data_IF_004536114403
#
_entry.id   IF_004536114403
#
_cell.length_a   1.000
_cell.length_b   1.000
_cell.length_c   1.000
_cell.angle_alpha   90.00
_cell.angle_beta   90.00
_cell.angle_gamma   90.00
#
_symmetry.space_group_name_H-M   'P 1'
#
loop_
_entity.id
_entity.type
_entity.pdbx_description
1 polymer ?
#
# COMPACT_ATOMS: atom_id res chain seq x y z
N UNK A 1 -2.65 -43.29 20.85
CA UNK A 1 -2.02 -43.54 21.95
C UNK A 1 -2.93 -42.30 22.89
N UNK A 2 -3.70 -41.62 22.70
CA UNK A 2 -4.32 -40.77 23.57
C UNK A 2 -5.41 -40.58 23.80
N UNK A 3 -6.63 -42.07 23.83
CA UNK A 3 -7.38 -42.45 24.32
C UNK A 3 -7.44 -43.16 25.82
N UNK A 4 -6.09 -44.05 25.63
CA UNK A 4 -5.91 -44.74 26.67
C UNK A 4 -5.50 -43.91 28.42
N UNK A 5 -5.41 -42.92 28.05
CA UNK A 5 -4.45 -42.27 29.25
C UNK A 5 -5.98 -41.09 30.10
N UNK A 6 -6.41 -40.65 29.36
CA UNK A 6 -8.60 -40.32 30.00
C UNK A 6 -9.10 -40.87 30.57
N UNK A 7 -8.70 -42.37 29.97
CA UNK A 7 -9.84 -43.34 30.61
C UNK A 7 -9.08 -43.87 32.41
N UNK A 8 -8.35 -43.85 32.59
CA UNK A 8 -7.36 -44.44 33.58
C UNK A 8 -6.92 -43.05 34.49
N UNK A 9 -7.13 -41.78 34.65
CA UNK A 9 -7.37 -40.65 34.90
C UNK A 9 -8.72 -40.65 35.75
N UNK A 10 -9.97 -41.04 34.79
CA UNK A 10 -11.69 -40.93 35.00
C UNK A 10 -12.14 -41.90 36.10
N UNK A 11 -10.63 -42.93 36.01
CA UNK A 11 -11.32 -44.23 36.87
C UNK A 11 -10.16 -44.53 38.13
N UNK A 12 -9.01 -43.29 38.24
CA UNK A 12 -8.83 -43.25 39.51
C UNK A 12 -9.50 -42.26 40.95
N UNK A 13 -10.22 -40.97 39.85
CA UNK A 13 -11.02 -40.15 40.52
C UNK A 13 -11.88 -40.88 41.30
N UNK A 14 -13.07 -41.58 40.26
CA UNK A 14 -14.13 -42.24 40.55
C UNK A 14 -13.89 -43.46 42.00
N UNK A 15 -12.50 -43.78 42.12
CA UNK A 15 -12.55 -44.54 42.98
C UNK A 15 -12.20 -43.85 44.55
N UNK A 16 -11.13 -42.67 44.32
CA UNK A 16 -10.78 -42.07 45.40
C UNK A 16 -12.10 -41.58 46.17
N UNK A 17 -13.66 -41.39 45.81
CA UNK A 17 -14.58 -40.87 45.73
C UNK A 17 -15.48 -41.46 46.20
N UNK A 18 -15.46 -42.89 46.01
CA UNK A 18 -16.12 -44.22 46.51
C UNK A 18 -15.72 -44.61 48.44
N UNK A 19 -14.09 -44.54 48.63
CA UNK A 19 -13.42 -44.50 49.86
C UNK A 19 -14.20 -43.99 50.33
N UNK A 20 -14.19 -42.78 50.87
CA UNK A 20 -14.53 -41.73 51.44
C UNK A 20 -15.85 -41.58 52.35
N UNK A 21 -17.09 -42.09 51.78
CA UNK A 21 -18.29 -41.79 51.70
C UNK A 21 -19.10 -42.71 53.10
N UNK A 22 -18.23 -43.43 53.46
CA UNK A 22 -18.78 -44.16 54.83
C UNK A 22 -18.66 -43.29 56.33
N UNK A 23 -18.05 -42.33 56.63
CA UNK A 23 -17.59 -41.82 57.75
C UNK A 23 -18.47 -40.44 57.99
N UNK A 24 -18.70 -39.78 57.34
CA UNK A 24 -18.79 -38.20 57.81
C UNK A 24 -20.72 -37.90 57.31
N UNK A 25 -21.31 -36.89 58.62
CA UNK A 25 -22.59 -36.35 58.41
C UNK A 25 -22.57 -35.59 57.79
N UNK A 26 -24.06 -35.30 56.93
CA UNK A 26 -24.67 -34.78 56.07
C UNK A 26 -24.30 -33.27 55.53
N UNK A 27 -23.25 -32.84 56.52
CA UNK A 27 -22.84 -31.33 55.92
C UNK A 27 -21.63 -31.26 55.75
N UNK A 28 -20.67 -32.49 55.94
CA UNK A 28 -19.52 -32.40 55.66
C UNK A 28 -19.80 -33.32 53.89
N UNK A 29 -20.58 -34.32 53.79
CA UNK A 29 -21.02 -34.37 52.41
C UNK A 29 -21.17 -33.56 51.36
N UNK A 30 -21.49 -32.39 51.69
CA UNK A 30 -22.05 -31.42 50.34
C UNK A 30 -20.99 -30.65 50.31
N UNK A 31 -19.74 -30.43 51.10
CA UNK A 31 -18.28 -29.92 50.90
C UNK A 31 -17.32 -30.65 50.26
N UNK A 32 -17.50 -31.72 50.55
CA UNK A 32 -16.37 -32.51 49.68
C UNK A 32 -17.47 -32.96 48.30
N UNK A 33 -18.37 -32.80 47.86
CA UNK A 33 -18.86 -33.07 46.66
C UNK A 33 -18.52 -31.81 46.00
N UNK A 34 -19.23 -30.50 46.62
CA UNK A 34 -18.34 -29.32 45.67
C UNK A 34 -17.00 -28.88 45.33
N UNK A 35 -16.45 -29.59 46.80
CA UNK A 35 -14.90 -29.17 46.22
C UNK A 35 -14.29 -30.13 45.55
N UNK A 36 -14.54 -31.77 45.04
CA UNK A 36 -14.87 -32.44 43.83
C UNK A 36 -15.15 -32.00 42.75
N UNK A 37 -16.06 -31.30 42.77
CA UNK A 37 -17.11 -30.97 41.20
C UNK A 37 -16.10 -29.20 40.76
N UNK A 38 -15.80 -28.56 41.76
CA UNK A 38 -14.49 -27.77 41.55
C UNK A 38 -13.41 -28.07 40.79
N UNK A 39 -12.68 -29.15 41.79
CA UNK A 39 -11.91 -29.72 41.30
C UNK A 39 -12.02 -30.32 39.63
N UNK A 40 -13.03 -31.14 39.17
CA UNK A 40 -13.06 -31.91 38.05
C UNK A 40 -13.36 -30.37 37.00
N UNK A 41 -13.77 -29.80 37.16
CA UNK A 41 -14.36 -28.31 36.43
C UNK A 41 -12.86 -27.68 36.24
N UNK A 42 -11.51 -27.57 37.35
CA UNK A 42 -10.59 -26.70 37.36
C UNK A 42 -9.40 -27.61 35.78
N UNK A 43 -9.55 -28.99 36.29
CA UNK A 43 -8.85 -30.17 35.20
C UNK A 43 -9.97 -30.20 34.22
N UNK A 44 -11.11 -30.08 33.64
CA UNK A 44 -11.61 -29.81 32.68
C UNK A 44 -11.19 -28.59 31.83
N UNK A 45 -11.12 -27.44 32.56
CA UNK A 45 -10.70 -26.19 31.72
C UNK A 45 -9.05 -26.30 31.92
N UNK A 46 -8.30 -26.57 32.51
CA UNK A 46 -6.60 -26.80 31.87
C UNK A 46 -6.62 -27.73 30.89
N UNK A 47 -7.11 -28.93 30.34
CA UNK A 47 -7.18 -29.49 29.84
C UNK A 47 -7.85 -29.15 28.41
N UNK A 48 -9.26 -28.33 28.45
CA UNK A 48 -9.62 -27.67 27.34
C UNK A 48 -8.51 -26.23 26.30
N UNK A 49 -7.77 -25.84 27.70
CA UNK A 49 -6.83 -24.63 27.58
C UNK A 49 -5.83 -25.52 26.53
N UNK A 50 -4.96 -26.41 27.28
CA UNK A 50 -3.72 -27.14 26.93
C UNK A 50 -4.27 -27.97 25.62
N UNK A 51 -5.17 -28.18 25.11
CA UNK A 51 -5.67 -28.72 23.89
C UNK A 51 -5.67 -27.82 22.64
N UNK A 52 -6.43 -26.38 23.12
CA UNK A 52 -6.23 -25.30 22.54
C UNK A 52 -4.86 -24.81 22.14
N UNK A 53 -4.08 -24.63 22.82
CA UNK A 53 -2.85 -24.45 22.75
C UNK A 53 -1.65 -25.31 21.86
N UNK A 54 -2.18 -26.46 22.57
CA UNK A 54 -1.53 -27.80 21.38
C UNK A 54 -2.02 -27.61 19.86
N UNK A 55 -3.03 -27.40 20.10
CA UNK A 55 -3.87 -26.99 18.42
C UNK A 55 -3.86 -25.73 18.19
N UNK A 56 -3.32 -24.93 18.43
CA UNK A 56 -2.70 -23.38 17.83
C UNK A 56 -1.20 -23.86 17.46
N UNK A 57 -0.71 -24.43 18.30
CA UNK A 57 1.17 -24.71 18.20
C UNK A 57 0.54 -26.00 17.02
N UNK A 58 -0.01 -26.72 16.41
CA UNK A 58 0.24 -27.59 15.49
C UNK A 58 -0.65 -27.19 14.35
N UNK A 59 -1.46 -25.90 14.42
CA UNK A 59 -1.77 -25.43 13.14
C UNK A 59 -0.73 -24.44 12.65
N UNK A 60 -0.05 -24.12 13.40
CA UNK A 60 0.97 -22.94 12.74
C UNK A 60 2.39 -23.86 12.73
N UNK A 61 2.76 -24.86 12.34
CA UNK A 61 3.48 -25.97 12.41
C UNK A 61 2.78 -26.44 11.12
N UNK A 62 1.30 -26.39 10.55
CA UNK A 62 1.17 -27.71 9.34
C UNK A 62 0.73 -26.35 8.15
N UNK A 63 1.03 -24.80 8.30
CA UNK A 63 1.38 -24.36 6.90
C UNK A 63 2.26 -24.48 6.73
N UNK A 64 2.87 -25.31 5.60
CA UNK A 64 3.73 -25.17 5.13
C UNK A 64 4.58 -23.69 4.82
N UNK A 65 5.69 -23.62 5.36
CA UNK A 65 6.33 -23.19 4.65
C UNK A 65 6.22 -22.26 3.32
N UNK A 66 5.63 -21.87 2.71
CA UNK A 66 5.50 -21.41 1.31
C UNK A 66 7.31 -20.83 1.53
N UNK A 67 7.65 -20.95 0.66
CA UNK A 67 9.20 -19.93 0.79
C UNK A 67 8.70 -18.52 -0.27
N UNK A 68 7.82 -17.50 0.54
CA UNK A 68 7.86 -16.36 0.36
C UNK A 68 8.88 -15.37 0.30
N UNK A 69 9.15 -14.26 -0.19
CA UNK A 69 10.59 -13.83 0.17
C UNK A 69 9.89 -12.58 1.49
N UNK A 70 10.78 -13.19 2.80
CA UNK A 70 10.69 -12.00 3.90
C UNK A 70 10.90 -10.64 3.76
N UNK A 71 10.60 -9.71 3.31
CA UNK A 71 11.34 -8.23 2.78
C UNK A 71 11.33 -8.05 4.50
N UNK A 72 12.75 -7.50 4.77
CA UNK A 72 12.52 -7.09 6.07
C UNK A 72 12.39 -5.23 5.95
N UNK A 73 11.83 -5.05 4.86
CA UNK A 73 12.03 -3.46 4.54
C UNK A 73 11.15 -3.10 3.32
N UNK A 74 10.79 -2.02 3.15
CA UNK A 74 10.18 -1.19 1.66
C UNK A 74 11.04 0.53 1.58
N UNK A 75 11.38 0.38 0.60
CA UNK A 75 11.50 1.77 -0.09
C UNK A 75 11.03 2.36 -0.82
N UNK A 76 10.05 3.46 -0.98
CA UNK A 76 9.41 4.05 -1.78
C UNK A 76 9.48 4.85 -2.40
N UNK A 77 9.28 5.59 -4.25
CA UNK A 77 9.57 6.46 -4.47
C UNK A 77 8.38 6.95 -5.42
N UNK A 78 7.78 8.28 -5.41
CA UNK A 78 6.95 8.51 -6.10
C UNK A 78 5.99 9.62 -6.02
N UNK A 79 5.24 9.56 -6.38
CA UNK A 79 4.31 11.03 -6.61
C UNK A 79 2.70 10.85 -5.18
N UNK A 80 2.00 11.95 -5.56
CA UNK A 80 0.98 11.19 -4.63
C UNK A 80 -0.05 9.99 -4.46
N UNK A 81 0.25 9.54 -5.75
CA UNK A 81 -0.69 7.96 -5.79
C UNK A 81 -0.07 7.23 -4.68
N UNK A 82 1.56 7.42 -3.88
CA UNK A 82 2.12 6.94 -3.04
C UNK A 82 2.58 7.61 -1.92
N UNK A 83 2.39 9.02 -1.86
CA UNK A 83 2.89 9.62 -0.60
C UNK A 83 2.09 9.30 0.64
N UNK A 84 2.41 9.23 1.43
CA UNK A 84 1.85 9.00 3.04
C UNK A 84 2.14 9.98 4.17
N UNK A 85 2.44 11.18 3.44
CA UNK A 85 2.39 12.33 4.84
C UNK A 85 3.85 13.76 4.31
N UNK A 86 4.74 13.47 2.77
CA UNK A 86 5.34 13.96 2.55
C UNK A 86 5.30 15.07 2.34
N UNK A 87 4.12 15.56 1.32
CA UNK A 87 3.68 16.89 0.93
C UNK A 87 2.36 17.26 1.77
N UNK A 88 2.50 16.36 2.92
CA UNK A 88 1.26 17.36 3.59
C UNK A 88 2.49 18.12 4.69
N UNK A 89 3.45 17.58 4.91
CA UNK A 89 4.32 18.50 5.61
C UNK A 89 5.78 19.30 5.15
N UNK A 90 5.46 19.22 3.76
CA UNK A 90 6.40 20.46 3.35
C UNK A 90 5.43 21.08 2.05
N UNK A 91 4.51 20.99 1.84
CA UNK A 91 3.75 21.86 0.36
C UNK A 91 2.50 22.39 1.37
N UNK A 92 1.66 21.71 1.66
CA UNK A 92 0.36 22.19 2.05
C UNK A 92 -0.67 20.89 3.06
N UNK A 93 -0.37 21.18 3.96
CA UNK A 93 -1.27 20.18 4.97
C UNK A 93 -2.92 19.52 4.13
N UNK A 94 -3.09 18.32 3.97
CA UNK A 94 -3.89 17.60 3.76
C UNK A 94 -4.80 17.56 4.49
N UNK A 95 -5.52 17.83 4.25
CA UNK A 95 -6.83 18.27 5.50
C UNK A 95 -8.09 17.49 5.47
N UNK A 96 -9.30 17.22 6.12
CA UNK A 96 -10.06 16.46 6.34
C UNK A 96 -11.01 16.79 4.63
N UNK A 97 -11.51 15.73 3.93
CA UNK A 97 -12.14 14.62 4.67
C UNK A 97 -10.99 13.52 3.87
N UNK A 98 -9.72 13.87 3.52
CA UNK A 98 -9.10 12.92 3.44
C UNK A 98 -8.76 12.10 4.63
N UNK A 99 -8.63 10.66 4.38
CA UNK A 99 -8.59 9.55 5.48
C UNK A 99 -9.80 9.06 6.31
N UNK A 100 -10.49 9.81 5.51
CA UNK A 100 -12.03 9.49 6.76
C UNK A 100 -12.40 8.36 7.20
N UNK A 101 -12.08 7.26 5.87
CA UNK A 101 -12.97 6.39 6.05
C UNK A 101 -12.20 5.21 6.53
N UNK A 102 -11.00 4.93 6.34
CA UNK A 102 -9.93 3.89 7.16
C UNK A 102 -9.56 4.53 8.03
N UNK A 103 -8.12 6.05 8.04
CA UNK A 103 -7.26 6.29 9.23
C UNK A 103 -8.50 7.25 10.62
N UNK A 104 -9.99 7.65 10.11
CA UNK A 104 -10.58 8.54 10.90
C UNK A 104 -10.47 10.04 10.75
N UNK A 105 -9.23 10.00 10.08
CA UNK A 105 -9.00 11.37 9.98
C UNK A 105 -8.01 11.90 9.39
N UNK A 106 -7.33 13.00 8.67
CA UNK A 106 -6.61 13.36 8.08
C UNK A 106 -4.83 12.71 8.14
N UNK A 107 -4.55 11.62 7.24
CA UNK A 107 -3.03 11.06 7.17
C UNK A 107 -2.71 11.29 6.40
N UNK A 108 -2.35 12.30 6.01
CA UNK A 108 -1.33 13.13 4.47
C UNK A 108 -1.29 12.40 3.37
N UNK A 109 -2.61 11.61 3.32
CA UNK A 109 -2.64 10.56 1.96
C UNK A 109 -3.87 11.65 1.09
N UNK A 110 -3.44 11.17 0.05
CA UNK A 110 -4.46 11.93 -0.84
C UNK A 110 -5.09 10.72 -1.54
N UNK A 111 -6.42 10.72 -0.19
CA UNK A 111 -7.28 9.86 -0.31
C UNK A 111 -8.26 9.68 0.69
N UNK A 112 -9.38 8.72 0.55
CA UNK A 112 -10.33 8.79 1.49
C UNK A 112 -9.47 7.71 2.95
N UNK A 113 -8.46 6.77 2.41
CA UNK A 113 -8.16 5.93 3.40
C UNK A 113 -6.65 5.64 2.73
N UNK A 114 -6.56 4.48 2.61
CA UNK A 114 -5.54 3.35 2.20
C UNK A 114 -4.94 3.90 0.80
N UNK A 115 -3.62 4.24 0.36
CA UNK A 115 -2.91 3.92 -0.82
C UNK A 115 -2.31 2.29 -1.24
N UNK A 116 -2.32 2.50 -2.80
CA UNK A 116 -1.86 0.96 -3.22
C UNK A 116 -0.33 0.37 -2.21
N UNK A 117 0.67 1.46 -1.66
CA UNK A 117 1.52 1.35 -1.04
C UNK A 117 1.66 1.09 0.50
N UNK A 118 0.31 1.37 0.76
CA UNK A 118 -0.26 0.74 2.07
C UNK A 118 -0.65 -0.90 1.80
N UNK A 119 -1.46 -1.30 1.06
CA UNK A 119 -1.42 -2.44 0.91
C UNK A 119 -0.42 -3.46 0.80
N UNK A 120 0.80 -2.58 -0.12
CA UNK A 120 1.92 -3.69 -0.33
C UNK A 120 2.35 -4.09 1.07
N UNK A 121 2.82 -2.88 1.67
CA UNK A 121 2.78 -3.52 3.54
C UNK A 121 2.28 -4.10 4.14
N UNK A 122 1.09 -3.95 3.84
CA UNK A 122 0.01 -5.22 4.77
C UNK A 122 0.37 -6.65 4.00
N UNK A 123 0.60 -6.85 2.53
CA UNK A 123 0.81 -7.86 2.16
C UNK A 123 2.15 -8.38 2.13
N UNK A 124 3.18 -8.14 2.97
CA UNK A 124 4.29 -8.43 3.18
C UNK A 124 4.01 -8.36 4.72
N UNK A 125 3.50 -8.45 5.86
CA UNK A 125 3.18 -8.26 6.99
C UNK A 125 4.13 -7.25 8.11
N UNK A 126 4.15 -6.03 6.74
CA UNK A 126 5.05 -5.01 7.12
C UNK A 126 4.22 -3.89 7.99
N UNK A 127 4.32 -2.62 8.44
CA UNK A 127 3.79 -1.77 9.42
C UNK A 127 4.00 -0.88 7.76
N UNK A 128 3.16 0.03 7.87
CA UNK A 128 2.47 1.49 7.24
C UNK A 128 4.05 2.39 6.61
N UNK A 129 4.50 2.62 5.58
CA UNK A 129 5.54 3.14 5.68
C UNK A 129 5.32 4.57 5.99
N UNK A 130 6.54 5.22 6.64
CA UNK A 130 6.17 6.74 7.60
C UNK A 130 7.24 7.30 6.21
N UNK A 131 6.43 8.50 5.67
CA UNK A 131 6.90 9.71 4.78
C UNK A 131 8.35 10.12 6.00
N UNK A 132 9.44 9.82 4.79
CA UNK A 132 10.88 10.80 4.92
C UNK A 132 10.70 12.22 5.70
N UNK A 133 10.33 12.92 5.21
CA UNK A 133 9.58 14.27 5.28
C UNK A 133 9.06 14.32 6.50
N UNK A 134 8.04 13.26 7.16
CA UNK A 134 7.37 13.55 8.35
C UNK A 134 8.49 12.88 9.70
N UNK A 135 8.86 13.66 9.99
CA UNK A 135 10.02 13.12 10.90
C UNK A 135 9.61 12.71 12.43
N UNK A 136 8.20 13.52 12.64
CA UNK A 136 7.88 13.30 14.29
C UNK A 136 6.99 12.22 14.65
N UNK A 137 7.87 11.48 15.59
CA UNK A 137 7.52 10.10 15.80
C UNK A 137 7.52 9.09 15.46
N UNK A 138 8.50 9.19 14.27
CA UNK A 138 8.19 8.45 13.33
C UNK A 138 9.08 7.10 13.28
N UNK A 139 9.29 5.89 12.97
CA UNK A 139 10.11 4.53 12.81
C UNK A 139 10.34 3.94 11.54
N UNK A 140 11.36 4.18 11.05
CA UNK A 140 12.05 3.86 10.24
C UNK A 140 12.63 2.69 9.57
N UNK A 141 12.15 1.82 10.66
CA UNK A 141 13.12 0.06 10.98
C UNK A 141 12.70 -0.35 9.30
N UNK A 142 11.40 -0.74 9.37
CA UNK A 142 10.94 -1.36 8.08
C UNK A 142 11.07 -0.91 6.96
N UNK A 143 11.94 0.48 6.68
CA UNK A 143 11.49 1.44 5.78
C UNK A 143 11.35 2.62 5.46
N UNK A 144 11.16 3.38 4.43
CA UNK A 144 10.79 4.75 4.45
C UNK A 144 10.23 5.01 2.57
N UNK A 145 9.43 6.11 3.26
CA UNK A 145 8.58 6.41 1.82
C UNK A 145 9.12 8.07 1.84
N UNK A 146 9.57 8.15 0.38
CA UNK A 146 10.51 8.87 -0.39
C UNK A 146 9.86 9.94 -1.32
N UNK A 147 8.28 9.17 -1.50
CA UNK A 147 7.15 10.16 -2.39
C UNK A 147 6.63 11.01 -1.73
N UNK A 148 6.48 11.95 -2.48
CA UNK A 148 5.62 13.24 -2.24
C UNK A 148 5.21 13.59 -3.54
N UNK A 149 3.59 14.52 -3.03
CA UNK A 149 2.55 14.72 -3.93
C UNK A 149 3.27 15.69 -5.10
N UNK A 150 2.90 15.39 -6.04
CA UNK A 150 3.06 16.00 -7.53
C UNK A 150 4.26 16.12 -7.64
N UNK A 151 5.39 15.30 -6.89
CA UNK A 151 6.50 14.77 -7.95
C UNK A 151 6.38 14.20 -9.50
N UNK A 152 7.76 14.67 -9.85
CA UNK A 152 7.52 14.34 -11.62
C UNK A 152 9.31 13.47 -11.98
N UNK A 153 9.23 12.96 -12.55
CA UNK A 153 10.82 12.23 -13.12
C UNK A 153 11.42 13.74 -13.20
N UNK A 154 11.51 14.88 -14.07
CA UNK A 154 11.81 15.22 -14.87
C UNK A 154 12.10 16.48 -13.59
N UNK A 155 12.88 17.18 -13.26
CA UNK A 155 12.95 18.55 -12.47
C UNK A 155 11.89 19.66 -13.52
N UNK A 156 10.73 19.91 -12.46
CA UNK A 156 9.47 20.66 -12.62
C UNK A 156 9.07 21.09 -12.34
N UNK A 157 10.31 23.00 -11.87
CA UNK A 157 10.14 24.42 -11.11
C UNK A 157 8.33 23.98 -11.07
N UNK A 158 7.92 24.21 -11.91
CA UNK A 158 5.92 24.87 -11.50
C UNK A 158 5.35 23.51 -10.71
N UNK A 159 6.05 22.48 -10.98
CA UNK A 159 4.92 21.21 -9.48
C UNK A 159 5.98 21.12 -8.71
N UNK A 160 6.64 20.21 -8.22
CA UNK A 160 7.51 20.02 -6.70
C UNK A 160 8.68 20.06 -6.91
N UNK A 161 9.52 20.65 -6.19
CA UNK A 161 10.79 20.70 -6.57
C UNK A 161 11.43 19.82 -6.12
N UNK A 162 10.18 18.63 -5.11
CA UNK A 162 10.97 17.38 -4.18
C UNK A 162 10.69 16.20 -5.72
N UNK A 163 11.34 16.33 -7.00
CA UNK A 163 11.22 15.36 -8.30
C UNK A 163 12.19 14.45 -7.82
N UNK A 164 11.81 13.26 -8.54
CA UNK A 164 12.62 11.99 -8.39
C UNK A 164 14.13 11.85 -7.79
N UNK A 165 14.95 12.83 -8.38
CA UNK A 165 16.00 12.74 -8.09
C UNK A 165 16.58 13.19 -6.96
N UNK A 166 16.08 14.11 -6.41
CA UNK A 166 16.10 14.49 -5.03
C UNK A 166 15.46 14.05 -4.05
N UNK A 167 14.43 13.19 -4.36
CA UNK A 167 13.94 11.99 -3.48
C UNK A 167 15.68 10.33 -3.27
N UNK A 168 15.88 10.69 -4.30
CA UNK A 168 17.11 9.56 -4.37
C UNK A 168 18.02 10.17 -3.42
N UNK A 169 18.72 11.55 -4.15
CA UNK A 169 19.61 12.04 -2.58
C UNK A 169 18.92 11.91 -1.29
N UNK A 170 17.84 11.89 -1.10
CA UNK A 170 17.35 11.95 0.07
C UNK A 170 17.47 10.58 0.57
N UNK A 171 17.24 9.38 0.17
CA UNK A 171 17.64 8.17 0.17
C UNK A 171 19.24 7.74 0.44
N UNK A 172 20.03 8.53 -0.15
CA UNK A 172 21.21 8.50 -0.26
C UNK A 172 21.71 8.69 1.50
N UNK A 173 21.54 9.69 1.78
CA UNK A 173 21.52 10.60 3.04
C UNK A 173 20.92 9.86 4.29
N UNK A 174 19.88 9.49 4.10
CA UNK A 174 19.25 8.29 5.13
C UNK A 174 20.07 7.31 5.16
N UNK A 175 20.36 6.05 4.47
CA UNK A 175 20.47 5.67 4.23
C UNK A 175 22.16 5.35 5.15
N UNK A 176 22.98 6.36 4.33
CA UNK A 176 24.43 6.59 4.91
C UNK A 176 24.39 6.78 6.54
N UNK A 177 23.71 7.99 6.90
CA UNK A 177 23.09 8.39 8.38
C UNK A 177 22.91 6.99 9.34
N UNK A 178 21.61 6.18 8.25
CA UNK A 178 21.14 4.96 9.28
C UNK A 178 22.06 3.94 9.69
N UNK A 179 23.36 3.58 8.57
CA UNK A 179 24.06 2.51 8.88
C UNK A 179 25.15 3.40 10.08
N UNK A 180 25.83 4.38 9.62
CA UNK A 180 26.92 4.95 10.80
C UNK A 180 25.66 4.72 12.00
N UNK A 181 24.27 5.77 12.28
CA UNK A 181 24.03 5.41 13.42
C UNK A 181 23.78 3.81 14.28
N UNK A 182 23.46 2.80 13.52
CA UNK A 182 23.29 1.68 13.64
C UNK A 182 24.83 1.33 13.87
N UNK A 183 25.91 1.24 13.50
CA UNK A 183 27.18 1.03 14.28
C UNK A 183 27.72 1.51 14.97
N UNK A 184 27.11 2.84 15.53
CA UNK A 184 27.40 2.99 16.93
C UNK A 184 27.11 2.47 17.77
N UNK A 185 25.76 1.55 17.68
CA UNK A 185 25.34 0.05 18.85
C UNK A 185 24.44 0.53 19.91
N UNK A 186 24.27 1.74 19.92
CA UNK A 186 22.55 2.61 20.51
C UNK A 186 21.49 1.66 20.18
N UNK A 187 20.81 1.34 21.04
CA UNK A 187 19.82 -0.02 20.48
C UNK A 187 18.52 0.83 20.51
N UNK A 188 18.47 2.49 21.26
CA UNK A 188 17.69 2.38 20.07
C UNK A 188 17.14 2.85 18.97
N UNK A 189 18.84 3.54 18.14
CA UNK A 189 18.58 3.42 16.82
C UNK A 189 18.77 2.11 16.26
N UNK A 190 19.29 0.72 16.80
CA UNK A 190 19.12 -0.56 16.45
C UNK A 190 17.65 -0.58 15.76
N UNK A 191 16.49 -0.48 17.09
CA UNK A 191 15.33 -0.40 17.05
C UNK A 191 14.59 0.41 16.21
N UNK A 192 14.78 1.81 15.57
CA UNK A 192 13.92 2.79 14.83
C UNK A 192 14.88 2.71 13.59
N UNK A 193 15.66 2.15 13.18
CA UNK A 193 15.87 2.48 11.75
C UNK A 193 16.60 1.05 11.01
N UNK A 194 16.55 1.05 9.43
CA UNK A 194 16.82 -0.28 8.72
C UNK A 194 18.39 -0.87 9.05
N UNK A 195 18.76 -2.24 9.62
CA UNK A 195 19.97 -2.52 10.12
C UNK A 195 20.72 -2.51 8.43
N UNK A 196 21.70 -2.47 8.38
CA UNK A 196 22.39 -2.33 7.11
C UNK A 196 22.48 -3.05 6.08
N UNK A 197 22.11 -4.68 6.21
CA UNK A 197 22.08 -5.48 5.74
C UNK A 197 20.62 -5.73 4.74
N UNK A 198 19.60 -5.33 5.84
CA UNK A 198 18.40 -4.93 5.17
C UNK A 198 18.49 -4.05 3.63
N UNK A 199 18.88 -3.34 3.11
CA UNK A 199 19.15 -2.15 1.94
C UNK A 199 19.01 -3.10 1.26
N UNK A 200 19.98 -3.95 1.14
CA UNK A 200 20.12 -5.07 0.00
C UNK A 200 19.36 -6.01 -0.12
N UNK A 201 18.29 -6.26 0.66
CA UNK A 201 17.17 -7.41 1.02
C UNK A 201 15.63 -6.73 0.89
N UNK A 202 15.64 -5.41 1.09
CA UNK A 202 14.54 -4.69 1.04
C UNK A 202 13.79 -4.71 -0.62
N UNK A 203 12.39 -4.86 -0.29
CA UNK A 203 11.80 -3.70 -2.03
C UNK A 203 11.58 -2.39 -1.92
N UNK A 204 12.24 -2.30 -3.65
CA UNK A 204 11.95 -0.86 -3.55
C UNK A 204 10.77 -0.36 -4.30
N UNK A 205 10.12 0.21 -4.09
CA UNK A 205 8.96 0.73 -5.12
C UNK A 205 9.27 1.63 -6.14
N UNK A 206 8.44 1.68 -7.17
CA UNK A 206 8.34 3.35 -7.95
C UNK A 206 7.02 3.37 -8.58
N UNK A 207 6.02 4.75 -7.83
CA UNK A 207 4.74 4.80 -8.55
C UNK A 207 5.32 6.57 -8.98
N UNK A 208 5.57 6.63 -10.43
CA UNK A 208 6.03 8.04 -10.87
C UNK A 208 5.50 8.06 -12.15
N UNK A 209 5.43 9.15 -12.81
CA UNK A 209 5.28 9.49 -14.02
C UNK A 209 4.07 10.47 -14.77
N UNK A 210 3.24 9.92 -13.87
CA UNK A 210 1.62 10.48 -13.99
C UNK A 210 1.80 12.03 -13.90
N UNK A 211 2.46 13.13 -13.32
CA UNK A 211 2.76 14.36 -13.24
C UNK A 211 3.44 14.59 -14.10
N UNK A 212 4.57 14.06 -15.00
CA UNK A 212 4.87 14.50 -16.00
C UNK A 212 4.15 14.70 -16.99
N UNK A 213 3.31 13.63 -17.53
CA UNK A 213 1.97 14.10 -18.24
C UNK A 213 0.75 14.41 -18.26
N UNK A 214 0.95 14.42 -16.74
CA UNK A 214 -0.18 15.53 -16.60
C UNK A 214 -0.05 17.14 -16.88
N UNK A 215 1.25 17.51 -16.73
CA UNK A 215 1.74 19.06 -16.49
C UNK A 215 2.17 19.07 -18.26
N UNK A 216 3.08 18.54 -18.92
CA UNK A 216 2.50 18.38 -19.91
C UNK A 216 1.35 18.52 -20.62
N UNK A 217 0.56 17.47 -20.36
CA UNK A 217 -1.25 18.17 -21.50
C UNK A 217 -1.52 19.11 -21.36
N UNK A 218 -0.90 20.29 -19.90
CA UNK A 218 -1.28 21.44 -19.56
C UNK A 218 -0.19 22.57 -19.81
N UNK A 219 0.50 21.98 -20.62
CA UNK A 219 1.77 23.24 -21.18
C UNK A 219 1.87 23.18 -22.90
N UNK A 220 1.75 21.79 -23.03
CA UNK A 220 2.74 21.64 -23.92
C UNK A 220 1.74 20.86 -25.23
N UNK A 221 1.78 20.43 -26.69
CA UNK A 221 1.35 20.26 -27.38
C UNK A 221 1.09 18.64 -27.16
N UNK A 222 -0.03 17.88 -27.68
CA UNK A 222 0.03 16.16 -27.32
C UNK A 222 1.51 15.46 -27.88
N UNK A 223 1.73 15.82 -29.94
CA UNK A 223 3.55 15.64 -30.32
C UNK A 223 4.36 16.12 -29.49
N UNK A 224 4.18 17.27 -28.70
CA UNK A 224 5.40 17.68 -27.82
C UNK A 224 5.58 16.78 -26.42
N UNK A 225 4.34 16.60 -25.61
CA UNK A 225 4.36 15.70 -24.57
C UNK A 225 4.98 14.11 -24.95
N UNK A 226 4.62 13.60 -26.47
CA UNK A 226 5.05 12.03 -26.66
C UNK A 226 6.08 12.44 -26.97
N UNK A 227 7.12 12.98 -27.64
CA UNK A 227 8.01 13.58 -28.29
C UNK A 227 9.31 13.56 -27.02
N UNK A 228 8.93 14.46 -25.32
CA UNK A 228 9.38 14.30 -24.37
C UNK A 228 9.55 12.41 -23.88
N UNK A 229 8.71 11.76 -23.96
CA UNK A 229 8.64 10.67 -23.08
C UNK A 229 10.23 9.83 -23.35
N UNK A 230 11.66 9.72 -24.75
CA UNK A 230 12.75 9.11 -24.12
C UNK A 230 13.68 9.35 -22.96
N UNK A 231 13.18 10.95 -22.89
CA UNK A 231 14.10 11.61 -22.01
C UNK A 231 13.48 11.18 -20.51
N UNK A 232 12.17 11.35 -20.68
CA UNK A 232 11.60 11.20 -19.08
C UNK A 232 12.26 9.23 -18.66
N UNK A 233 12.20 8.53 -19.93
CA UNK A 233 12.33 6.97 -19.50
C UNK A 233 13.79 7.27 -19.03
N UNK A 234 14.44 8.11 -20.12
CA UNK A 234 16.55 8.13 -19.84
C UNK A 234 16.60 8.29 -18.07
N UNK A 235 15.96 9.40 -17.29
CA UNK A 235 16.07 10.04 -16.37
C UNK A 235 15.78 8.91 -15.28
N UNK A 236 14.39 7.97 -15.54
CA UNK A 236 13.84 6.78 -14.79
C UNK A 236 15.25 5.73 -14.72
N UNK A 237 15.49 5.59 -15.84
CA UNK A 237 16.54 4.50 -15.84
C UNK A 237 17.81 4.51 -15.09
N UNK A 238 17.94 6.03 -15.03
CA UNK A 238 19.92 6.42 -14.03
C UNK A 238 18.69 6.67 -13.05
N UNK A 239 17.96 6.58 -12.21
CA UNK A 239 17.58 6.87 -11.18
C UNK A 239 17.23 4.91 -10.63
N UNK A 240 16.83 4.20 -11.31
CA UNK A 240 17.18 2.60 -11.12
C UNK A 240 18.08 2.08 -11.39
N UNK A 241 19.46 2.46 -11.74
CA UNK A 241 20.32 2.66 -11.91
C UNK A 241 21.29 2.82 -10.61
N UNK A 242 20.68 4.08 -9.98
CA UNK A 242 21.65 4.75 -8.88
C UNK A 242 21.30 4.14 -7.68
N UNK A 243 19.78 3.54 -7.37
CA UNK A 243 19.30 2.66 -6.53
C UNK A 243 20.32 0.82 -6.70
N UNK A 244 20.45 1.08 -7.81
CA UNK A 244 21.40 -0.38 -7.73
C UNK A 244 22.21 -0.22 -7.25
N UNK A 245 23.24 0.72 -7.82
CA UNK A 245 24.69 0.78 -6.89
C UNK A 245 24.81 1.12 -5.53
N UNK A 246 23.28 1.77 -5.13
CA UNK A 246 23.12 1.27 -3.30
C UNK A 246 22.79 0.40 -2.67
N UNK A 247 23.13 -0.49 -3.46
CA UNK A 247 22.83 -1.82 -3.14
C UNK A 247 21.29 -1.90 -3.32
N UNK A 248 20.19 -1.98 -4.23
CA UNK A 248 19.30 -2.48 -4.33
C UNK A 248 18.99 -3.66 -5.43
N UNK A 249 18.24 -4.75 -4.57
CA UNK A 249 18.28 -5.40 -5.70
C UNK A 249 16.77 -6.19 -6.14
N UNK A 250 15.93 -5.69 -5.31
CA UNK A 250 14.51 -6.26 -5.90
C UNK A 250 13.75 -5.16 -6.03
N UNK A 251 12.78 -4.80 -7.06
CA UNK A 251 12.32 -3.66 -7.34
C UNK A 251 11.01 -3.62 -7.99
N UNK A 252 9.79 -3.48 -7.57
CA UNK A 252 8.42 -3.50 -8.09
C UNK A 252 8.13 -1.72 -8.57
N UNK A 253 7.98 -1.98 -9.91
CA UNK A 253 8.36 -0.77 -11.19
C UNK A 253 6.61 -0.38 -10.90
N UNK A 254 5.84 0.45 -11.13
CA UNK A 254 4.54 0.65 -11.42
C UNK A 254 4.52 1.65 -12.74
N UNK A 255 3.80 1.03 -13.83
CA UNK A 255 3.72 1.88 -15.08
C UNK A 255 2.56 3.27 -14.75
N UNK A 256 2.53 4.26 -15.38
CA UNK A 256 1.34 4.82 -15.17
C UNK A 256 0.09 4.49 -15.96
N UNK A 257 -1.34 4.83 -14.93
CA UNK A 257 -2.17 4.73 -15.40
C UNK A 257 -3.47 5.59 -16.40
N UNK A 258 -3.93 5.39 -17.00
CA UNK A 258 -5.35 5.80 -17.79
C UNK A 258 -5.38 7.67 -17.92
N UNK A 259 -4.51 8.51 -17.92
CA UNK A 259 -4.41 9.55 -17.64
C UNK A 259 -5.88 10.27 -18.53
N UNK A 260 -6.25 9.95 -19.69
CA UNK A 260 -7.31 10.58 -20.51
C UNK A 260 -8.39 10.18 -19.65
N UNK A 261 -8.78 9.45 -18.80
CA UNK A 261 -9.60 9.01 -18.14
C UNK A 261 -10.06 9.68 -16.28
N UNK A 262 -8.56 10.45 -16.11
CA UNK A 262 -9.14 10.76 -15.01
C UNK A 262 -10.13 11.88 -15.17
N UNK A 263 -10.94 12.53 -13.82
CA UNK A 263 -12.06 13.58 -14.26
C UNK A 263 -11.43 14.78 -14.28
N UNK A 264 -10.59 15.31 -13.75
CA UNK A 264 -9.81 16.30 -13.82
C UNK A 264 -9.81 16.78 -15.56
N UNK A 265 -9.20 15.93 -16.69
CA UNK A 265 -9.14 16.19 -17.92
C UNK A 265 -10.99 15.67 -18.57
N UNK A 266 -11.31 15.11 -18.42
CA UNK A 266 -12.64 14.46 -19.14
C UNK A 266 -13.57 15.70 -18.43
N UNK A 267 -13.67 16.24 -17.66
CA UNK A 267 -14.45 17.50 -16.97
C UNK A 267 -14.30 18.91 -17.58
N UNK A 268 -12.90 19.26 -17.37
CA UNK A 268 -12.40 20.57 -17.51
C UNK A 268 -12.21 20.20 -19.53
N UNK A 269 -11.64 19.39 -19.72
CA UNK A 269 -11.51 19.41 -21.53
C UNK A 269 -12.66 17.95 -22.39
N UNK A 270 -13.40 18.18 -21.99
CA UNK A 270 -14.51 17.36 -22.50
C UNK A 270 -13.77 16.03 -23.54
N UNK A 271 -14.07 14.89 -24.58
CA UNK A 271 -12.92 14.54 -25.67
C UNK A 271 -14.43 15.21 -26.69
N UNK A 272 -13.63 15.62 -27.72
CA UNK A 272 -14.00 16.10 -28.70
C UNK A 272 -14.29 14.92 -29.50
N UNK A 273 -14.99 15.32 -30.43
CA UNK A 273 -15.91 13.99 -31.18
C UNK A 273 -14.57 13.53 -31.77
N UNK A 274 -15.12 12.13 -31.66
CA UNK A 274 -13.79 11.09 -32.43
C UNK A 274 -12.30 10.99 -31.57
N UNK A 275 -12.64 11.61 -30.15
CA UNK A 275 -11.51 11.66 -29.59
C UNK A 275 -12.36 10.79 -28.12
N UNK A 276 -12.96 10.34 -27.89
CA UNK A 276 -13.45 9.80 -26.88
C UNK A 276 -13.34 8.19 -26.72
N UNK A 277 -13.35 7.48 -25.98
CA UNK A 277 -12.62 6.19 -26.46
C UNK A 277 -14.68 5.47 -26.06
N UNK A 278 -14.56 4.13 -25.80
CA UNK A 278 -15.88 3.39 -25.56
C UNK A 278 -16.58 3.90 -24.25
N UNK A 279 -15.29 4.45 -23.29
CA UNK A 279 -15.77 4.45 -21.62
C UNK A 279 -15.77 6.16 -21.55
N UNK A 280 -15.82 7.04 -22.54
CA UNK A 280 -15.59 8.34 -22.33
C UNK A 280 -14.30 9.14 -21.89
N UNK A 281 -13.51 8.19 -21.86
CA UNK A 281 -11.80 8.63 -21.75
C UNK A 281 -11.33 9.17 -23.13
N UNK A 282 -10.31 10.42 -22.70
CA UNK A 282 -9.78 11.15 -23.63
C UNK A 282 -8.68 10.40 -24.40
N UNK A 283 -9.12 9.32 -25.60
CA UNK A 283 -8.58 8.81 -26.20
C UNK A 283 -6.75 8.92 -26.46
N UNK A 284 -6.90 9.95 -26.79
CA UNK A 284 -5.45 10.68 -27.72
C UNK A 284 -4.55 10.65 -26.26
N UNK A 285 -4.91 11.20 -24.81
CA UNK A 285 -4.25 11.41 -23.78
C UNK A 285 -4.15 9.55 -23.20
N UNK A 286 -4.64 8.79 -23.46
CA UNK A 286 -4.50 7.50 -22.94
C UNK A 286 -3.37 7.02 -23.94
N UNK A 287 -3.45 7.30 -25.18
CA UNK A 287 -2.53 6.71 -25.97
C UNK A 287 -0.98 7.17 -26.17
N UNK A 288 -0.70 8.61 -25.65
CA UNK A 288 0.24 8.81 -25.30
C UNK A 288 0.69 8.26 -23.95
N UNK A 289 -0.05 8.09 -22.69
CA UNK A 289 0.23 7.09 -21.44
C UNK A 289 0.39 5.70 -21.81
N UNK A 290 0.22 5.22 -22.87
CA UNK A 290 0.22 3.68 -22.79
C UNK A 290 1.78 3.88 -23.82
N UNK A 291 2.00 4.74 -24.76
CA UNK A 291 3.38 4.75 -25.76
C UNK A 291 4.72 5.16 -24.49
N UNK A 292 4.19 5.77 -23.19
CA UNK A 292 4.89 5.78 -22.18
C UNK A 292 5.48 4.78 -21.38
N UNK A 293 3.98 3.89 -20.96
CA UNK A 293 3.71 2.31 -20.60
C UNK A 293 5.29 1.49 -21.34
N UNK A 294 4.70 1.80 -22.78
CA UNK A 294 5.54 0.80 -23.46
C UNK A 294 7.10 1.11 -23.62
N UNK A 295 7.76 2.45 -23.39
CA UNK A 295 9.10 2.71 -23.46
C UNK A 295 9.48 2.24 -22.05
N UNK A 296 8.39 2.08 -20.89
CA UNK A 296 9.40 1.90 -19.47
C UNK A 296 9.20 0.47 -19.72
N UNK A 297 8.37 -0.15 -19.99
CA UNK A 297 8.96 -1.63 -19.76
C UNK A 297 9.97 -2.35 -20.77
N UNK A 298 9.94 -1.49 -22.02
CA UNK A 298 11.40 -1.62 -23.14
C UNK A 298 12.33 -1.89 -21.91
N UNK A 299 12.60 -0.02 -21.53
CA UNK A 299 13.81 0.15 -20.80
C UNK A 299 13.84 -0.55 -19.69
N UNK A 300 13.09 -1.20 -18.76
CA UNK A 300 13.05 -2.31 -17.52
C UNK A 300 13.67 -3.52 -18.09
N UNK A 301 13.25 -3.98 -19.54
CA UNK A 301 13.87 -5.07 -19.85
C UNK A 301 15.63 -5.11 -20.22
N UNK A 302 16.00 -3.64 -21.03
CA UNK A 302 17.17 -3.23 -21.19
C UNK A 302 18.06 -3.75 -19.56
N UNK A 303 17.50 -2.72 -18.42
CA UNK A 303 17.62 -2.60 -16.71
C UNK A 303 18.08 -4.21 -16.41
N UNK A 304 17.23 -5.56 -17.10
CA UNK A 304 17.19 -6.91 -16.39
C UNK A 304 18.76 -7.20 -16.83
N UNK A 305 18.69 -7.02 -17.74
CA UNK A 305 19.72 -7.39 -18.65
C UNK A 305 21.53 -7.02 -18.75
N UNK A 306 21.27 -6.49 -17.62
CA UNK A 306 22.62 -5.26 -17.43
C UNK A 306 22.53 -5.66 -16.11
N UNK A 307 21.19 -5.74 -15.10
CA UNK A 307 21.45 -6.27 -13.53
C UNK A 307 21.03 -7.80 -13.55
N UNK A 308 22.08 -8.49 -13.56
CA UNK A 308 21.30 -9.85 -13.55
C UNK A 308 21.13 -10.53 -11.52
N UNK A 309 21.84 -9.77 -10.85
CA UNK A 309 21.79 -9.94 -9.90
C UNK A 309 20.70 -9.44 -9.11
N UNK A 310 19.94 -8.54 -10.14
CA UNK A 310 18.61 -7.96 -9.37
C UNK A 310 17.49 -8.31 -10.09
N UNK A 311 16.04 -8.36 -9.11
CA UNK A 311 14.66 -8.94 -9.82
C UNK A 311 14.34 -7.13 -10.20
N UNK A 312 13.70 -6.99 -11.12
CA UNK A 312 13.27 -5.51 -11.84
C UNK A 312 11.92 -6.34 -12.27
N UNK A 313 10.90 -5.98 -11.51
CA UNK A 313 9.53 -6.36 -11.61
C UNK A 313 8.55 -5.37 -12.46
N UNK A 314 8.32 -5.17 -13.78
CA UNK A 314 7.00 -4.28 -14.12
C UNK A 314 5.65 -4.37 -14.20
N UNK A 315 5.24 -3.51 -13.61
CA UNK A 315 3.61 -3.94 -12.64
C UNK A 315 2.47 -2.86 -13.49
N UNK A 316 2.16 -3.28 -14.86
CA UNK A 316 0.37 -2.96 -15.18
C UNK A 316 -0.30 -2.23 -14.81
N UNK A 317 -0.08 -1.60 -13.98
CA UNK A 317 -0.91 -0.49 -13.40
C UNK A 317 -2.32 0.16 -14.42
N UNK A 318 -1.68 0.44 -15.10
CA UNK A 318 -2.68 1.40 -16.15
C UNK A 318 -3.54 -0.01 -16.88
N UNK A 319 -3.22 -1.10 -16.93
CA UNK A 319 -4.48 -2.21 -17.29
C UNK A 319 -5.56 -2.86 -15.73
N UNK A 320 -5.03 -2.47 -14.69
CA UNK A 320 -5.77 -2.71 -13.93
C UNK A 320 -6.68 -1.57 -13.56
N UNK A 321 -6.12 -0.17 -13.66
CA UNK A 321 -6.86 0.90 -13.30
C UNK A 321 -8.30 1.06 -14.60
N UNK A 322 -7.68 0.75 -15.79
CA UNK A 322 -7.98 0.98 -17.18
C UNK A 322 -9.63 -0.10 -17.10
N UNK A 323 -9.37 -1.27 -16.54
CA UNK A 323 -10.18 -2.83 -16.31
C UNK A 323 -11.49 -1.88 -15.51
N UNK A 324 -11.02 -1.08 -14.29
CA UNK A 324 -11.87 -0.86 -13.03
C UNK A 324 -12.62 0.05 -13.89
N UNK A 325 -12.16 1.13 -15.10
CA UNK A 325 -13.00 1.81 -15.96
C UNK A 325 -14.25 1.26 -16.48
N UNK A 326 -13.58 0.58 -17.17
CA UNK A 326 -14.42 -0.21 -18.62
C UNK A 326 -15.46 -1.15 -17.69
N UNK A 327 -15.15 -1.56 -16.99
CA UNK A 327 -16.34 -2.63 -15.73
C UNK A 327 -16.63 -1.77 -14.17
N UNK A 328 -17.21 -0.68 -14.04
CA UNK A 328 -17.16 -0.13 -13.13
C UNK A 328 -18.39 -1.05 -11.97
N UNK A 329 -19.13 -1.22 -12.49
CA UNK A 329 -20.89 -2.00 -12.11
C UNK A 329 -20.34 -3.51 -11.50
N UNK A 330 -19.51 -4.24 -12.14
CA UNK A 330 -19.26 -5.03 -12.00
C UNK A 330 -18.46 -5.58 -10.89
N UNK A 331 -17.78 -4.08 -10.22
CA UNK A 331 -16.73 -3.84 -9.19
C UNK A 331 -17.20 -3.49 -7.70
N UNK A 332 -18.82 -2.84 -7.89
CA UNK A 332 -19.64 -1.64 -7.37
C UNK A 332 -19.36 -0.76 -7.30
N UNK A 333 -18.82 -0.32 -8.49
CA UNK A 333 -18.75 1.32 -9.33
C UNK A 333 -19.66 2.04 -9.82
N UNK A 334 -19.82 3.25 -9.68
CA UNK A 334 -21.50 3.60 -9.81
C UNK A 334 -20.95 4.85 -11.09
N UNK A 335 -19.69 5.49 -10.91
CA UNK A 335 -19.68 6.69 -11.88
C UNK A 335 -18.32 6.76 -12.04
N UNK A 336 -17.89 6.20 -13.64
CA UNK A 336 -16.46 5.43 -13.27
C UNK A 336 -15.18 7.09 -13.78
N UNK A 337 -16.17 7.77 -14.17
CA UNK A 337 -15.36 9.27 -14.46
C UNK A 337 -15.65 10.16 -13.58
N UNK A 338 -16.83 10.14 -12.81
CA UNK A 338 -17.09 10.93 -11.79
C UNK A 338 -15.69 11.06 -10.31
N UNK A 339 -16.26 11.78 -9.50
CA UNK A 339 -15.64 11.43 -7.96
C UNK A 339 -16.17 11.93 -7.25
N UNK A 340 -15.79 11.46 -6.16
CA UNK A 340 -16.75 11.83 -4.63
C UNK A 340 -15.98 13.35 -3.50
N UNK A 341 -14.81 13.38 -3.89
CA UNK A 341 -14.53 14.83 -3.11
C UNK A 341 -14.41 16.10 -3.74
N UNK A 342 -15.29 16.84 -3.71
CA UNK A 342 -15.42 18.09 -4.65
C UNK A 342 -16.92 18.60 -4.84
N UNK A 343 -16.98 19.29 -5.89
CA UNK A 343 -17.92 19.56 -6.39
C UNK A 343 -18.54 19.40 -7.77
N UNK A 344 -19.45 18.87 -8.42
CA UNK A 344 -19.00 18.32 -9.69
C UNK A 344 -20.31 19.68 -11.01
N UNK A 345 -20.56 20.75 -10.24
CA UNK A 345 -21.83 21.29 -11.44
C UNK A 345 -20.97 23.02 -11.51
N UNK A 346 -20.24 23.36 -10.49
CA UNK A 346 -19.30 24.52 -10.63
C UNK A 346 -17.98 24.25 -10.58
N UNK A 347 -17.15 23.70 -11.49
CA UNK A 347 -16.01 23.40 -11.89
C UNK A 347 -14.67 23.80 -11.03
N UNK A 348 -14.89 24.86 -9.35
CA UNK A 348 -14.14 25.75 -9.36
C UNK A 348 -13.56 25.02 -8.06
N UNK A 349 -14.16 24.04 -7.62
CA UNK A 349 -14.68 23.78 -5.85
C UNK A 349 -14.29 22.61 -5.76
N UNK A 350 -12.39 22.28 -5.71
CA UNK A 350 -11.97 20.89 -5.23
C UNK A 350 -12.15 20.38 -3.98
N UNK A 351 -11.96 19.02 -3.96
CA UNK A 351 -11.67 18.63 -2.52
C UNK A 351 -10.95 19.51 -1.35
N UNK A 352 -11.49 19.78 -0.25
CA UNK A 352 -11.22 20.57 0.63
C UNK A 352 -11.00 22.02 0.48
N UNK A 353 -11.00 22.53 -0.62
CA UNK A 353 -11.58 23.91 -0.30
C UNK A 353 -12.31 24.39 0.07
N UNK A 354 -12.42 25.93 0.25
CA UNK A 354 -13.61 26.83 0.32
C UNK A 354 -14.08 27.83 -1.08
N UNK A 355 -14.91 27.46 -1.13
CA UNK A 355 -15.48 28.69 -2.22
C UNK A 355 -16.97 29.19 -1.89
N UNK A 356 -16.81 30.31 -2.37
CA UNK A 356 -18.03 31.31 -2.23
C UNK A 356 -18.88 31.05 -3.75
N UNK A 357 -20.25 30.35 -3.52
CA UNK A 357 -21.24 30.11 -4.86
C UNK A 357 -22.06 30.83 -4.78
N UNK A 358 -23.15 31.94 -5.18
CA UNK A 358 -23.89 32.79 -4.60
C UNK A 358 -24.22 33.01 -3.34
N UNK A 359 -22.90 33.85 -2.96
CA UNK A 359 -22.45 34.67 -1.63
C UNK A 359 -22.53 33.35 -0.47
N UNK A 360 -23.25 31.90 -0.64
CA UNK A 360 -22.83 31.17 0.52
C UNK A 360 -21.38 30.07 0.19
N UNK A 361 -20.91 30.37 1.69
CA UNK A 361 -19.63 29.30 1.66
C UNK A 361 -20.10 28.41 1.22
N UNK A 362 -18.99 27.33 0.97
CA UNK A 362 -19.34 26.12 0.14
C UNK A 362 -17.69 25.19 0.23
N UNK A 363 -17.96 24.58 0.97
CA UNK A 363 -16.81 23.76 1.04
C UNK A 363 -17.03 22.32 0.58
N UNK A 364 -15.65 21.93 -0.57
CA UNK A 364 -15.08 20.97 -0.94
C UNK A 364 -15.12 19.74 -0.19
N UNK A 365 -16.82 19.08 0.05
CA UNK A 365 -16.85 18.07 0.71
C UNK A 365 -16.50 16.27 0.33
N UNK A 366 -16.91 15.36 0.87
CA UNK A 366 -17.08 14.36 0.19
C UNK A 366 -18.34 13.55 -0.21
N UNK A 367 -18.25 12.92 -0.64
CA UNK A 367 -19.84 12.24 -1.16
C UNK A 367 -20.41 11.39 0.53
N UNK A 368 -21.65 10.74 0.08
CA UNK A 368 -21.82 9.86 1.04
C UNK A 368 -21.68 8.99 1.54
N UNK A 369 -21.00 8.05 0.02
CA UNK A 369 -20.11 6.90 -0.13
C UNK A 369 -19.25 6.66 -0.93
N UNK A 370 -18.10 7.12 -0.33
CA UNK A 370 -16.80 6.81 -1.26
C UNK A 370 -16.52 5.48 -1.81
N UNK A 371 -17.06 4.41 -1.47
CA UNK A 371 -16.71 3.35 -2.06
C UNK A 371 -17.32 2.91 -3.06
N UNK A 372 -18.28 3.65 -3.90
CA UNK A 372 -19.39 3.62 -4.84
C UNK A 372 -18.39 4.26 -6.29
N UNK A 373 -17.40 5.14 -5.63
CA UNK A 373 -16.34 6.18 -6.68
C UNK A 373 -14.82 5.58 -6.69
N UNK A 374 -14.77 4.98 -7.54
CA UNK A 374 -12.83 5.33 -8.76
C UNK A 374 -12.20 6.53 -7.89
N UNK A 375 -12.71 7.24 -8.03
CA UNK A 375 -11.97 8.56 -7.94
C UNK A 375 -12.22 9.27 -6.67
N UNK A 376 -11.38 9.55 -5.90
CA UNK A 376 -11.79 10.50 -4.28
C UNK A 376 -11.51 12.17 -5.06
N UNK A 377 -10.84 12.32 -5.66
CA UNK A 377 -10.62 13.83 -6.31
C UNK A 377 -10.72 13.45 -7.59
N UNK A 378 -10.73 14.39 -8.28
CA UNK A 378 -10.38 14.76 -9.92
C UNK A 378 -9.11 14.17 -10.68
N UNK A 379 -8.32 13.37 -9.63
CA UNK A 379 -6.48 13.22 -9.85
C UNK A 379 -6.55 11.65 -8.58
N UNK A 380 -6.88 11.29 -7.87
CA UNK A 380 -6.61 10.58 -6.95
C UNK A 380 -7.85 9.31 -6.70
N UNK A 381 -7.29 7.71 -6.34
CA UNK A 381 -8.28 6.96 -5.97
C UNK A 381 -8.70 6.84 -4.72
N UNK A 382 -9.87 6.60 -4.77
CA UNK A 382 -10.43 5.96 -3.64
C UNK A 382 -10.08 5.33 -3.19
N UNK A 383 -10.24 4.71 -1.37
CA UNK A 383 -9.66 3.14 -0.78
C UNK A 383 -10.08 2.18 -1.29
N UNK A 384 -11.23 2.25 -2.09
CA UNK A 384 -11.74 1.14 -2.43
C UNK A 384 -11.74 0.88 -3.76
N UNK A 385 -10.83 1.69 -4.35
CA UNK A 385 -10.25 1.44 -6.11
C UNK A 385 -9.04 1.00 -5.72
N UNK A 386 -8.44 1.75 -4.93
CA UNK A 386 -6.96 1.10 -4.37
C UNK A 386 -6.95 -0.22 -4.04
N UNK A 387 -8.08 -0.41 -2.61
CA UNK A 387 -7.71 -1.79 -2.55
C UNK A 387 -8.08 -2.84 -3.62
N UNK A 388 -9.02 -2.55 -4.76
CA UNK A 388 -9.28 -3.39 -5.77
C UNK A 388 -8.27 -3.54 -6.89
N UNK A 389 -7.46 -2.35 -7.06
CA UNK A 389 -5.96 -2.36 -7.77
C UNK A 389 -4.84 -2.58 -7.18
N UNK A 390 -5.05 -2.56 -5.84
CA UNK A 390 -3.56 -3.60 -5.31
C UNK A 390 -4.19 -5.18 -5.52
N UNK A 391 -5.24 -5.96 -5.36
CA UNK A 391 -5.33 -7.15 -5.03
C UNK A 391 -5.73 -7.25 -6.73
N UNK A 392 -5.05 -7.26 -7.83
CA UNK A 392 -4.58 -7.59 -9.12
C UNK A 392 -3.77 -7.26 -8.96
N UNK A 393 -2.96 -6.24 -8.83
CA UNK A 393 -1.48 -6.20 -9.44
C UNK A 393 -0.14 -6.76 -7.84
N UNK A 394 -1.10 -7.48 -6.98
CA UNK A 394 -0.40 -8.40 -6.25
C UNK A 394 -0.38 -9.50 -6.57
N UNK A 395 -1.41 -10.01 -7.08
CA UNK A 395 -1.59 -11.97 -7.68
C UNK A 395 -0.13 -12.23 -8.30
N UNK A 396 0.29 -11.11 -9.27
CA UNK A 396 1.15 -11.48 -9.91
C UNK A 396 0.75 -11.81 -11.48
N UNK A 397 -0.51 -11.50 -12.27
CA UNK A 397 -1.47 -11.46 -13.43
C UNK A 397 -1.03 -10.12 -14.16
N UNK A 398 -0.48 -9.26 -13.76
CA UNK A 398 -0.61 -7.68 -14.10
C UNK A 398 1.08 -7.39 -13.83
N UNK A 399 1.78 -7.98 -13.93
CA UNK A 399 3.70 -8.39 -13.34
C UNK A 399 4.14 -8.93 -14.70
N UNK A 400 5.41 -8.27 -15.10
CA UNK A 400 6.18 -8.77 -16.08
C UNK A 400 7.67 -8.90 -15.16
N UNK A 401 8.37 -9.79 -14.84
CA UNK A 401 7.66 -11.11 -14.86
C UNK A 401 7.04 -11.64 -14.07
N UNK A 402 6.14 -12.50 -14.70
CA UNK A 402 4.74 -12.53 -13.87
C UNK A 402 5.11 -13.76 -12.34
N UNK A 403 5.15 -12.57 -11.35
CA UNK A 403 5.29 -13.10 -10.06
C UNK A 403 4.75 -12.63 -8.78
N UNK A 404 3.92 -13.31 -8.45
CA UNK A 404 3.72 -12.72 -6.34
C UNK A 404 4.76 -11.87 -6.22
N UNK A 405 4.19 -10.57 -5.12
CA UNK A 405 4.74 -9.91 -4.43
C UNK A 405 5.47 -10.19 -3.15
N UNK A 406 5.21 -11.24 -3.06
CA UNK A 406 5.53 -12.22 -1.60
C UNK A 406 6.89 -13.17 -2.09
N UNK A 407 6.66 -13.81 -3.95
CA UNK A 407 8.16 -14.08 -3.97
C UNK A 407 8.57 -13.26 -5.23
N UNK A 408 8.70 -12.03 -5.26
CA UNK A 408 9.45 -10.77 -5.77
C UNK A 408 11.35 -10.37 -5.07
N UNK A 409 11.56 -11.60 -4.67
CA UNK A 409 13.49 -11.47 -4.38
C UNK A 409 13.92 -12.77 -5.01
N UNK A 410 14.95 -12.38 -5.11
CA UNK A 410 16.28 -13.32 -5.89
C UNK A 410 16.40 -14.48 -4.40
#
# INVERSE_FOLDING_TARGET
MCTASLTILLSLSLSLSLSLSTSMGCCGQRMIMDAVAIGVALLAFVSVFTVMKLGSSIQSSLVGSASGCQFPAVFNFGDSNSDTGAGSTTLRLVPPPNGQTFFGKPSGRFSDGRLIIDFIAEKLGLPYLSAYLDSMGTNFRHGANFAVGGATIKPEPAMNPIHLSLQLYQFEQFKSRAIELYNQGNKLYAMSLPRPEWFSKALYTTDIGQNDLHYGFLTLTEEQVKASIPGLIDLFALAIEKLYQEGARAFWIHNTGPIGCLPFFVINNPPKTGNADPNGCIESYNVVAQEFNKQLKDRVTQLRNKFQDALLVYVDIYKAKYSLISEPKQHGFVNPLGFCCGHHKDSSLKCWDDAEVNGTKVYGASCSNPSEYISWDEIHYTEAANYWISNRILDGSLSDPQVLLTEACL
#
